data_IF_709250846620
#
_entry.id   IF_709250846620
#
_cell.length_a   1.000
_cell.length_b   1.000
_cell.length_c   1.000
_cell.angle_alpha   90.00
_cell.angle_beta   90.00
_cell.angle_gamma   90.00
#
_symmetry.space_group_name_H-M   'P 1'
#
loop_
_entity.id
_entity.type
_entity.pdbx_description
1 polymer ?
#
# COMPACT_ATOMS: atom_id res chain seq x y z
N UNK A 1 13.29 -14.71 6.97
CA UNK A 1 11.60 -14.15 7.24
C UNK A 1 11.10 -16.12 6.09
N UNK A 2 9.73 -16.34 6.63
CA UNK A 2 9.54 -17.60 5.34
C UNK A 2 8.58 -16.85 4.04
N UNK A 3 8.54 -15.61 4.88
CA UNK A 3 7.23 -14.77 3.72
C UNK A 3 7.36 -14.58 2.93
N UNK A 4 8.49 -13.94 2.60
CA UNK A 4 9.24 -13.51 1.00
C UNK A 4 8.64 -14.32 0.07
N UNK A 5 9.37 -15.61 0.08
CA UNK A 5 9.60 -16.89 -0.79
C UNK A 5 7.90 -17.26 -1.40
N UNK A 6 7.25 -17.42 -0.11
CA UNK A 6 5.63 -17.77 -0.05
C UNK A 6 4.66 -16.34 -1.29
N UNK A 7 5.11 -14.98 -0.74
CA UNK A 7 4.65 -14.44 -1.34
C UNK A 7 4.76 -14.11 -2.30
N UNK A 8 6.34 -14.08 -2.98
CA UNK A 8 6.43 -14.27 -4.40
C UNK A 8 5.58 -15.41 -5.12
N UNK A 9 5.65 -16.51 -4.70
CA UNK A 9 4.76 -17.38 -5.28
C UNK A 9 3.51 -17.22 -5.12
N UNK A 10 2.67 -16.61 -4.47
CA UNK A 10 1.49 -16.61 -4.46
C UNK A 10 1.56 -15.46 -5.31
N UNK A 11 2.05 -14.24 -5.83
CA UNK A 11 2.07 -13.47 -6.96
C UNK A 11 2.29 -13.86 -8.09
N UNK A 12 3.29 -14.71 -8.30
CA UNK A 12 3.66 -15.69 -9.42
C UNK A 12 2.56 -16.25 -9.68
N UNK A 13 1.94 -17.15 -9.03
CA UNK A 13 0.64 -18.21 -9.28
C UNK A 13 -0.44 -17.05 -9.65
N UNK A 14 -0.91 -16.20 -8.99
CA UNK A 14 -2.22 -15.26 -8.81
C UNK A 14 -2.40 -14.67 -9.91
N UNK A 15 -1.27 -13.65 -10.23
CA UNK A 15 -1.31 -12.19 -11.48
C UNK A 15 -1.63 -13.40 -12.87
N UNK A 16 -1.93 -12.74 -14.04
CA UNK A 16 -1.65 -13.54 -15.11
C UNK A 16 -0.76 -13.06 -15.69
N UNK A 17 -0.34 -13.74 -16.51
CA UNK A 17 0.67 -13.06 -17.47
C UNK A 17 0.83 -11.80 -18.03
N UNK A 18 0.07 -11.31 -18.25
CA UNK A 18 0.24 -9.97 -18.86
C UNK A 18 -0.38 -9.04 -18.22
N UNK A 19 -0.09 -9.21 -16.41
CA UNK A 19 -0.21 -8.65 -15.40
C UNK A 19 0.13 -7.38 -15.67
N UNK A 20 1.37 -7.29 -16.05
CA UNK A 20 1.87 -6.00 -16.43
C UNK A 20 1.89 -5.37 -17.30
N UNK A 21 1.09 -5.33 -18.32
CA UNK A 21 0.29 -4.50 -19.38
C UNK A 21 -0.97 -4.28 -18.79
N UNK A 22 -1.55 -5.05 -17.80
CA UNK A 22 -2.64 -4.58 -17.31
C UNK A 22 -2.39 -3.18 -16.49
N UNK A 23 -1.27 -3.22 -15.49
CA UNK A 23 -1.12 -2.39 -14.58
C UNK A 23 -0.23 -1.04 -14.70
N UNK A 24 0.06 -1.74 -16.36
CA UNK A 24 1.01 -0.28 -16.81
C UNK A 24 0.20 1.17 -16.46
N UNK A 25 0.66 2.42 -16.06
CA UNK A 25 0.03 3.41 -15.95
C UNK A 25 -1.55 3.25 -15.18
N UNK A 26 -2.13 2.38 -14.70
CA UNK A 26 -3.10 1.99 -14.55
C UNK A 26 -3.05 2.42 -12.53
N UNK A 27 -1.80 1.51 -12.45
CA UNK A 27 -1.79 1.08 -11.05
C UNK A 27 0.03 1.72 -10.59
N UNK A 28 0.00 2.21 -9.24
CA UNK A 28 1.31 2.88 -9.27
C UNK A 28 1.79 2.06 -7.73
N UNK A 29 2.91 1.46 -7.66
CA UNK A 29 3.20 1.07 -6.10
C UNK A 29 4.20 2.00 -5.88
N UNK A 30 4.40 2.26 -4.64
CA UNK A 30 5.02 2.93 -4.06
C UNK A 30 6.17 2.30 -3.03
N UNK A 31 7.26 2.70 -3.32
CA UNK A 31 8.45 2.35 -2.54
C UNK A 31 9.30 3.71 -1.86
N UNK A 32 10.01 3.39 -0.82
CA UNK A 32 10.65 4.07 -0.35
C UNK A 32 12.16 3.75 -0.75
N UNK A 33 12.58 4.82 -1.61
CA UNK A 33 14.04 4.85 -1.54
C UNK A 33 15.10 5.24 -0.26
N UNK A 34 15.97 4.11 -0.21
CA UNK A 34 17.25 4.66 0.95
C UNK A 34 18.14 4.61 0.22
N UNK A 35 18.80 5.80 0.13
CA UNK A 35 20.08 6.45 -0.15
C UNK A 35 21.18 6.25 0.87
N UNK A 36 22.02 5.91 0.77
CA UNK A 36 23.30 5.80 1.72
C UNK A 36 23.73 6.93 2.13
N UNK A 37 23.25 7.94 1.89
CA UNK A 37 23.34 9.45 2.22
C UNK A 37 21.94 9.73 3.23
N UNK A 38 22.21 9.76 4.57
CA UNK A 38 21.39 9.58 5.68
C UNK A 38 19.99 10.62 5.75
N UNK A 39 19.96 11.41 4.39
CA UNK A 39 18.62 12.49 4.00
C UNK A 39 18.63 12.53 3.14
N UNK A 40 16.80 12.61 2.25
CA UNK A 40 16.03 12.14 2.72
C UNK A 40 15.37 10.97 2.62
N UNK A 41 14.94 10.28 2.74
CA UNK A 41 13.91 9.05 2.63
C UNK A 41 12.99 9.72 1.51
N UNK A 42 13.22 9.39 0.18
CA UNK A 42 12.23 9.62 -0.82
C UNK A 42 11.41 7.75 -1.63
N UNK A 43 10.07 8.97 -1.21
CA UNK A 43 8.95 7.73 -2.08
C UNK A 43 9.13 8.15 -3.58
N UNK A 44 9.06 6.45 -3.74
CA UNK A 44 8.70 6.24 -5.45
C UNK A 44 7.88 5.60 -5.94
N UNK A 45 6.90 6.43 -6.77
CA UNK A 45 5.96 5.39 -7.61
C UNK A 45 6.57 5.02 -8.73
N UNK A 46 6.37 3.15 -8.90
CA UNK A 46 6.61 2.51 -10.16
C UNK A 46 5.15 2.75 -10.81
N UNK A 47 5.14 3.03 -11.69
CA UNK A 47 3.92 2.80 -12.73
C UNK A 47 3.82 2.58 -14.21
N UNK A 48 5.33 1.87 -14.84
CA UNK A 48 5.62 1.39 -15.59
C UNK A 48 6.25 -0.26 -15.17
N UNK A 49 5.72 -1.20 -16.00
CA UNK A 49 5.89 -2.77 -15.66
C UNK A 49 6.86 -3.24 -17.27
N UNK A 50 7.52 -3.85 -17.63
CA UNK A 50 7.69 -4.25 -18.29
C UNK A 50 7.44 -5.77 -18.65
N UNK A 51 7.42 -6.86 -17.40
CA UNK A 51 7.29 -7.97 -17.37
C UNK A 51 6.03 -7.96 -16.38
N UNK A 52 6.00 -9.43 -16.29
CA UNK A 52 4.77 -9.55 -15.01
C UNK A 52 5.79 -9.91 -13.65
N UNK A 53 7.05 -10.25 -13.91
CA UNK A 53 8.29 -10.36 -13.13
C UNK A 53 8.50 -8.65 -12.43
N UNK A 54 8.65 -7.29 -13.73
CA UNK A 54 8.99 -6.62 -12.48
C UNK A 54 8.02 -6.32 -11.61
N UNK A 55 6.40 -6.12 -12.07
CA UNK A 55 5.68 -5.89 -11.20
C UNK A 55 5.60 -6.55 -9.89
N UNK A 56 5.81 -7.87 -9.61
CA UNK A 56 6.06 -8.90 -8.54
C UNK A 56 7.23 -8.22 -7.81
N UNK A 57 8.57 -8.11 -8.42
CA UNK A 57 9.39 -7.26 -7.86
C UNK A 57 8.88 -5.63 -7.38
N UNK A 58 8.34 -4.91 -7.89
CA UNK A 58 8.11 -3.87 -7.08
C UNK A 58 6.50 -4.13 -5.85
N UNK A 59 5.86 -4.92 -6.51
CA UNK A 59 5.38 -5.76 -4.86
C UNK A 59 6.16 -5.70 -4.37
N UNK A 60 7.04 -6.25 -4.61
CA UNK A 60 7.84 -7.39 -2.91
C UNK A 60 9.23 -5.72 -2.37
N UNK A 61 9.31 -5.10 -3.64
CA UNK A 61 9.71 -3.95 -2.81
C UNK A 61 8.98 -3.39 -1.99
N UNK A 62 7.85 -2.87 -2.30
CA UNK A 62 6.72 -1.94 -1.69
C UNK A 62 6.35 -2.35 -0.56
N UNK A 63 6.17 -3.69 -0.14
CA UNK A 63 5.82 -4.39 1.09
C UNK A 63 7.14 -4.97 2.04
N UNK A 64 8.21 -4.27 1.76
CA UNK A 64 9.67 -4.66 2.18
C UNK A 64 10.01 -3.98 3.36
N UNK A 65 9.30 -4.59 4.62
CA UNK A 65 9.42 -3.83 5.91
C UNK A 65 10.82 -4.62 6.53
N UNK A 66 11.70 -3.98 7.00
CA UNK A 66 13.48 -4.25 7.23
C UNK A 66 13.13 -5.59 8.14
N UNK A 67 13.86 -6.67 8.32
CA UNK A 67 14.14 -7.90 8.92
C UNK A 67 12.49 -8.77 8.99
N UNK A 68 11.68 -8.46 8.52
CA UNK A 68 9.98 -9.00 8.52
C UNK A 68 10.27 -9.65 7.31
N UNK A 69 9.83 -9.72 6.49
CA UNK A 69 9.65 -10.75 5.23
C UNK A 69 10.26 -11.74 5.10
N UNK A 70 11.78 -11.29 4.68
CA UNK A 70 12.73 -12.38 4.84
C UNK A 70 14.22 -12.17 5.22
N UNK A 71 14.27 -11.37 5.97
CA UNK A 71 15.34 -11.33 7.28
C UNK A 71 16.30 -9.92 6.76
N UNK A 72 15.96 -9.84 5.56
CA UNK A 72 16.79 -8.70 4.95
C UNK A 72 16.22 -7.33 5.56
N UNK A 73 17.21 -6.01 5.29
CA UNK A 73 16.86 -4.64 5.38
C UNK A 73 16.41 -3.97 4.47
N UNK A 74 16.54 -4.49 3.02
CA UNK A 74 16.22 -4.04 2.17
C UNK A 74 16.47 -4.95 0.76
N UNK A 75 15.03 -4.48 -0.11
CA UNK A 75 15.29 -5.19 -1.73
C UNK A 75 15.81 -3.96 -2.79
N UNK A 76 16.90 -4.39 -3.81
CA UNK A 76 17.03 -3.54 -4.96
C UNK A 76 16.36 -4.17 -5.63
N UNK A 77 15.73 -3.05 -6.44
CA UNK A 77 15.23 -2.59 -7.45
C UNK A 77 15.46 -1.59 -8.35
N UNK A 78 15.76 -2.23 -9.95
CA UNK A 78 16.44 -1.20 -10.67
C UNK A 78 17.55 -0.28 -10.59
N UNK A 79 18.27 -0.94 -9.37
CA UNK A 79 19.85 -0.43 -8.73
C UNK A 79 19.41 0.07 -7.75
N UNK A 80 18.08 0.57 -6.98
CA UNK A 80 18.11 1.68 -6.45
C UNK A 80 17.98 0.58 -4.55
N UNK A 81 18.06 0.99 -3.56
CA UNK A 81 18.06 0.40 -2.68
C UNK A 81 16.65 0.75 -1.78
N UNK A 82 15.61 -0.28 -1.50
CA UNK A 82 14.32 0.28 -1.52
C UNK A 82 13.80 -0.74 -0.50
N UNK A 83 12.65 -0.29 0.60
CA UNK A 83 11.94 -0.64 1.76
C UNK A 83 10.36 -0.21 1.26
N UNK A 84 9.79 -0.71 2.34
CA UNK A 84 8.08 -0.27 2.18
C UNK A 84 7.82 1.23 2.22
N UNK A 85 6.66 1.48 1.08
CA UNK A 85 6.39 2.31 0.64
C UNK A 85 5.63 3.21 1.89
N UNK A 86 5.15 2.34 2.81
CA UNK A 86 4.63 3.20 4.67
C UNK A 86 5.53 3.68 5.16
N UNK A 87 6.58 3.07 4.70
CA UNK A 87 7.66 3.78 6.07
C UNK A 87 8.21 5.04 6.06
N UNK A 88 8.03 5.79 4.92
CA UNK A 88 7.98 7.19 5.03
C UNK A 88 6.61 7.48 5.93
N UNK A 89 5.25 7.17 5.67
CA UNK A 89 4.47 7.42 5.67
C UNK A 89 4.33 7.14 7.86
N UNK A 90 4.77 5.97 8.25
CA UNK A 90 5.08 5.57 9.66
C UNK A 90 5.78 6.91 10.54
N UNK A 91 6.73 7.15 9.65
CA UNK A 91 8.27 7.46 10.28
C UNK A 91 7.78 9.28 10.74
N UNK A 92 6.93 9.57 9.34
CA UNK A 92 7.16 10.77 9.49
C UNK A 92 5.66 11.55 9.72
N UNK A 93 4.75 10.70 10.00
CA UNK A 93 2.91 11.02 10.08
C UNK A 93 2.47 12.41 8.93
N UNK A 94 3.37 11.79 7.89
CA UNK A 94 3.02 12.80 7.05
C UNK A 94 1.84 12.12 5.74
N UNK A 95 1.04 12.77 5.11
CA UNK A 95 -0.12 12.52 4.27
C UNK A 95 0.41 12.36 2.92
N UNK A 96 -0.33 11.26 1.97
CA UNK A 96 0.04 11.74 1.00
C UNK A 96 0.26 12.66 0.20
N UNK A 97 1.34 13.38 -0.20
CA UNK A 97 0.93 14.99 -0.66
C UNK A 97 0.39 14.51 -1.93
N UNK A 98 -0.60 14.14 -2.14
CA UNK A 98 -1.62 14.40 -3.77
C UNK A 98 -1.34 16.08 -3.81
N UNK A 99 -1.08 16.51 -4.90
CA UNK A 99 -1.54 17.80 -4.98
C UNK A 99 -2.87 17.97 -5.64
N UNK A 100 -3.56 19.04 -4.89
CA UNK A 100 -5.33 18.77 -5.76
C UNK A 100 -5.65 19.12 -7.06
N UNK A 101 -4.42 19.58 -8.03
CA UNK A 101 -4.17 19.29 -9.09
C UNK A 101 -4.06 18.47 -9.92
N UNK A 102 -3.50 17.43 -9.14
CA UNK A 102 -3.46 15.71 -10.09
C UNK A 102 -4.85 14.93 -9.64
N UNK A 103 -5.62 15.50 -9.51
CA UNK A 103 -7.13 15.65 -9.07
C UNK A 103 -7.61 14.40 -10.45
N UNK A 104 -7.23 13.49 -10.86
CA UNK A 104 -8.31 12.43 -11.36
C UNK A 104 -9.63 12.20 -10.37
N UNK A 105 -11.02 11.81 -10.48
CA UNK A 105 -12.10 11.75 -10.01
C UNK A 105 -11.42 10.43 -8.95
N UNK A 106 -11.12 10.56 -8.17
CA UNK A 106 -10.92 9.35 -6.84
C UNK A 106 -11.29 9.69 -5.53
N UNK A 107 -11.43 8.90 -5.05
CA UNK A 107 -11.59 8.12 -3.80
C UNK A 107 -10.29 8.28 -2.97
N UNK A 108 -10.09 8.88 -1.72
CA UNK A 108 -9.11 8.53 -1.34
C UNK A 108 -9.61 8.14 0.45
N UNK A 109 -9.33 6.75 0.86
CA UNK A 109 -9.55 6.08 2.22
C UNK A 109 -8.54 6.62 3.03
N UNK A 110 -8.57 7.60 4.17
CA UNK A 110 -7.12 7.76 4.61
C UNK A 110 -7.76 7.12 6.04
N UNK A 111 -6.72 6.72 7.06
CA UNK A 111 -6.71 5.64 7.78
C UNK A 111 -6.60 6.55 8.98
N UNK A 112 -5.87 8.05 8.88
CA UNK A 112 -5.64 8.50 9.79
C UNK A 112 -7.23 9.65 10.37
N UNK A 113 -8.32 9.79 9.41
CA UNK A 113 -9.03 10.10 9.87
C UNK A 113 -10.18 9.27 10.74
N UNK A 114 -10.05 7.99 10.80
CA UNK A 114 -10.59 6.94 11.87
C UNK A 114 -9.74 7.36 13.33
N UNK A 115 -10.40 7.22 14.48
CA UNK A 115 -9.66 7.55 15.41
C UNK A 115 -9.58 6.70 15.98
N UNK A 116 -10.07 5.34 15.90
CA UNK A 116 -10.15 4.20 16.53
C UNK A 116 -8.78 3.28 16.12
N UNK A 117 -8.94 3.04 14.71
CA UNK A 117 -7.56 2.94 14.05
C UNK A 117 -6.48 3.31 14.53
N UNK A 118 -6.69 4.82 14.70
CA UNK A 118 -5.19 5.59 15.23
C UNK A 118 -4.73 5.38 16.41
N UNK A 119 -5.52 5.09 17.15
CA UNK A 119 -5.41 4.50 18.34
C UNK A 119 -4.15 3.27 18.90
N UNK A 120 -4.55 2.69 17.93
CA UNK A 120 -3.96 1.19 17.61
C UNK A 120 -2.69 1.26 16.56
N UNK A 121 -2.35 2.06 16.13
CA UNK A 121 -0.82 2.43 15.00
C UNK A 121 0.29 1.70 15.45
N UNK A 122 0.51 1.69 16.43
CA UNK A 122 1.70 1.17 16.49
C UNK A 122 1.93 -0.39 17.26
N UNK A 123 0.70 -1.32 16.78
CA UNK A 123 0.27 -2.64 17.23
C UNK A 123 0.02 -2.78 15.44
N UNK A 124 0.48 -2.48 14.44
CA UNK A 124 0.40 -2.32 12.67
C UNK A 124 0.89 -3.85 12.97
N UNK A 125 2.21 -4.15 13.48
CA UNK A 125 2.59 -5.81 12.87
C UNK A 125 1.84 -6.57 13.91
N UNK A 126 0.86 -6.65 14.99
CA UNK A 126 0.28 -7.70 15.50
C UNK A 126 -0.57 -8.51 14.79
N UNK A 127 -0.15 -9.67 15.16
CA UNK A 127 -1.31 -10.90 14.33
C UNK A 127 -2.72 -10.63 15.31
N UNK A 128 -3.74 -10.23 14.27
CA UNK A 128 -4.75 -10.32 14.03
C UNK A 128 -5.63 -12.01 14.68
N UNK A 129 -6.37 -11.96 15.59
CA UNK A 129 -6.76 -13.26 15.88
C UNK A 129 -8.01 -13.26 14.73
N UNK A 130 -8.07 -14.41 14.40
CA UNK A 130 -9.40 -14.68 13.40
C UNK A 130 -10.56 -13.56 13.80
N UNK A 131 -10.86 -13.40 15.30
CA UNK A 131 -12.01 -12.71 15.81
C UNK A 131 -11.81 -11.20 15.60
N UNK A 132 -10.41 -10.85 15.40
CA UNK A 132 -10.07 -9.23 15.24
C UNK A 132 -10.21 -8.84 14.02
N UNK A 133 -10.07 -9.78 12.84
CA UNK A 133 -10.14 -10.06 11.79
C UNK A 133 -11.42 -9.72 11.35
N UNK A 134 -12.51 -10.66 11.58
CA UNK A 134 -14.20 -10.14 11.66
C UNK A 134 -14.36 -9.26 12.13
N UNK A 135 -13.77 -8.40 13.35
CA UNK A 135 -14.19 -7.36 13.94
C UNK A 135 -14.10 -6.53 12.90
N UNK A 136 -12.92 -6.51 12.38
CA UNK A 136 -12.21 -5.62 11.53
C UNK A 136 -13.10 -5.42 10.14
N UNK A 137 -13.84 -6.51 9.60
CA UNK A 137 -14.40 -6.58 8.12
C UNK A 137 -15.81 -6.23 8.79
N UNK A 138 -16.26 -6.30 9.91
CA UNK A 138 -17.88 -5.80 10.19
C UNK A 138 -17.59 -4.06 10.58
N UNK A 139 -16.47 -3.70 11.01
CA UNK A 139 -16.33 -2.37 11.17
C UNK A 139 -16.38 -1.46 9.58
N UNK A 140 -15.73 -2.53 8.81
CA UNK A 140 -15.75 -1.84 7.54
C UNK A 140 -17.41 -1.89 6.74
N UNK A 141 -17.69 -2.67 6.92
CA UNK A 141 -19.05 -3.08 6.14
C UNK A 141 -20.14 -1.73 7.22
N UNK A 142 -20.17 -1.98 8.36
CA UNK A 142 -21.01 -0.60 8.86
C UNK A 142 -20.92 0.42 8.61
N UNK A 143 -19.26 1.14 8.29
CA UNK A 143 -18.85 2.67 8.16
C UNK A 143 -19.48 2.64 6.39
N UNK A 144 -19.50 1.57 5.65
CA UNK A 144 -19.82 1.91 4.61
C UNK A 144 -21.35 1.73 4.28
N UNK A 145 -21.97 1.24 5.04
CA UNK A 145 -23.43 1.22 5.35
C UNK A 145 -24.17 2.63 5.80
N UNK A 146 -23.27 2.96 6.95
CA UNK A 146 -23.50 4.52 7.60
C UNK A 146 -23.08 5.79 6.41
N UNK A 147 -22.60 5.53 5.28
CA UNK A 147 -22.24 6.77 3.93
C UNK A 147 -23.17 6.22 3.16
N UNK A 148 -23.89 5.34 3.11
CA UNK A 148 -24.93 4.88 1.93
C UNK A 148 -26.41 5.78 2.73
N UNK A 149 -26.51 5.43 4.49
CA UNK A 149 -27.77 5.63 4.87
C UNK A 149 -27.46 7.36 4.74
N UNK A 150 -26.46 8.02 5.11
CA UNK A 150 -25.92 9.37 4.72
C UNK A 150 -26.49 10.26 3.14
N UNK A 151 -26.08 9.33 2.36
CA UNK A 151 -26.85 9.86 0.73
C UNK A 151 -25.19 10.23 0.15
N UNK A 152 -23.88 9.97 0.95
CA UNK A 152 -22.78 10.63 1.03
C UNK A 152 -22.12 9.88 0.19
N UNK A 153 -22.23 8.32 -0.24
CA UNK A 153 -21.54 7.43 -0.80
C UNK A 153 -22.40 7.97 -2.50
N UNK A 154 -23.41 8.20 -2.28
CA UNK A 154 -23.44 8.53 -4.25
C UNK A 154 -23.16 10.37 -4.44
N UNK A 155 -22.85 10.83 -3.64
CA UNK A 155 -22.71 12.17 -3.84
C UNK A 155 -21.20 12.11 -4.06
N UNK A 156 -20.33 12.00 -3.26
CA UNK A 156 -19.24 10.84 -3.57
C UNK A 156 -18.52 10.69 -4.88
N UNK A 157 -19.83 9.63 -5.07
CA UNK A 157 -19.77 8.65 -6.40
C UNK A 157 -19.98 9.71 -7.45
N UNK A 158 -20.71 10.36 -7.74
CA UNK A 158 -21.58 11.37 -8.79
C UNK A 158 -20.42 12.93 -8.42
N UNK A 159 -19.71 13.45 -7.84
CA UNK A 159 -18.60 14.21 -7.61
C UNK A 159 -17.61 13.89 -8.43
N UNK A 160 -17.35 12.19 -8.38
CA UNK A 160 -16.08 11.99 -9.02
C UNK A 160 -16.28 11.11 -9.99
N UNK A 161 -17.55 11.53 -10.54
CA UNK A 161 -17.35 10.41 -12.29
C UNK A 161 -17.71 11.63 -13.21
#
# INVERSE_FOLDING_TARGET
GIWGDMIYQWLDELLPDNAAEICTDRVAVSVTSVRLSLLPLKRKSITKFNTKKDLIEACMASVHVPMFLDGKMSRVLDGDICVDGSLTFVLRNKPWHFKPQDRKASLMIHHQDDKELMARKWNFLETISLDQFEEMFEMGEKYAQEMIDKNSLESLIQEYS
#
